data_IF_196704916734
#
_entry.id   IF_196704916734
#
_cell.length_a   1.000
_cell.length_b   1.000
_cell.length_c   1.000
_cell.angle_alpha   90.00
_cell.angle_beta   90.00
_cell.angle_gamma   90.00
#
_symmetry.space_group_name_H-M   'P 1'
#
loop_
_entity.id
_entity.type
_entity.pdbx_description
1 polymer ?
#
# COMPACT_ATOMS: atom_id res chain seq x y z
N UNK A 1 -35.85 7.17 29.67
CA UNK A 1 -34.64 8.20 30.47
C UNK A 1 -33.52 7.35 29.97
N UNK A 2 -32.40 8.50 28.90
CA UNK A 2 -31.44 8.25 27.83
C UNK A 2 -30.69 8.51 29.05
N UNK A 3 -29.69 7.76 28.87
CA UNK A 3 -28.01 7.54 29.91
C UNK A 3 -27.33 8.01 28.84
N UNK A 4 -27.09 9.40 28.73
CA UNK A 4 -26.40 10.39 27.92
C UNK A 4 -25.09 9.94 28.67
N UNK A 5 -23.93 9.09 28.36
CA UNK A 5 -22.90 8.83 28.42
C UNK A 5 -22.04 9.63 28.53
N UNK A 6 -21.30 10.57 29.20
CA UNK A 6 -20.59 11.67 28.95
C UNK A 6 -19.44 11.30 28.86
N UNK A 7 -18.52 11.19 27.88
CA UNK A 7 -17.10 11.08 27.80
C UNK A 7 -16.24 10.38 27.13
N UNK A 8 -17.23 9.77 25.88
CA UNK A 8 -16.46 9.54 24.77
C UNK A 8 -16.40 10.55 23.84
N UNK A 9 -15.25 10.90 23.68
CA UNK A 9 -14.65 11.75 22.65
C UNK A 9 -14.53 11.24 21.67
N UNK A 10 -15.87 11.61 20.97
CA UNK A 10 -15.78 10.78 19.33
C UNK A 10 -14.33 10.99 18.39
N UNK A 11 -13.99 9.66 18.51
CA UNK A 11 -12.72 9.90 18.10
C UNK A 11 -12.59 11.01 16.68
N UNK A 12 -12.00 11.42 16.70
CA UNK A 12 -11.81 12.76 15.37
C UNK A 12 -11.43 11.72 14.61
N UNK A 13 -12.14 11.16 13.12
CA UNK A 13 -11.88 10.82 12.16
C UNK A 13 -10.43 11.68 11.52
N UNK A 14 -9.28 11.41 12.21
CA UNK A 14 -8.32 11.95 11.79
C UNK A 14 -7.59 11.62 10.09
N UNK A 15 -8.40 12.29 9.40
CA UNK A 15 -7.85 11.98 7.94
C UNK A 15 -7.02 12.28 7.69
N UNK A 16 -5.95 11.40 7.19
CA UNK A 16 -4.65 10.99 6.90
C UNK A 16 -4.46 12.77 6.19
N UNK A 17 -3.63 13.53 6.50
CA UNK A 17 -3.08 14.52 5.16
C UNK A 17 -2.26 13.89 4.37
N UNK A 18 -2.53 13.91 2.97
CA UNK A 18 -1.35 14.05 1.76
C UNK A 18 -0.68 15.10 1.11
N UNK A 19 0.81 14.59 1.10
CA UNK A 19 1.58 15.65 0.93
C UNK A 19 2.14 15.45 -0.45
N UNK A 20 1.87 16.34 -1.25
CA UNK A 20 2.58 16.15 -2.74
C UNK A 20 4.56 16.79 -2.15
N UNK A 21 5.27 16.42 -2.38
CA UNK A 21 6.64 16.85 -2.75
C UNK A 21 7.49 16.16 -3.41
N UNK A 22 6.38 15.43 -4.76
CA UNK A 22 7.42 15.02 -6.32
C UNK A 22 7.36 15.61 -6.67
N UNK A 23 8.39 16.04 -7.20
CA UNK A 23 8.11 16.57 -8.90
C UNK A 23 7.75 16.11 -10.11
N UNK A 24 7.60 14.53 -10.18
CA UNK A 24 7.18 13.86 -10.94
C UNK A 24 5.58 13.99 -11.43
N UNK A 25 5.03 13.86 -12.66
CA UNK A 25 3.83 14.12 -12.96
C UNK A 25 2.93 13.00 -12.21
N UNK A 26 2.23 12.88 -11.41
CA UNK A 26 1.28 11.72 -10.42
C UNK A 26 -0.11 12.21 -11.51
N UNK A 27 -0.94 10.58 -11.73
CA UNK A 27 -1.89 10.57 -12.12
C UNK A 27 -2.94 11.31 -11.04
N UNK A 28 -3.44 12.05 -12.25
CA UNK A 28 -4.99 13.12 -11.41
C UNK A 28 -5.26 12.26 -10.44
N UNK A 29 -5.97 10.99 -10.11
CA UNK A 29 -6.76 10.25 -9.27
C UNK A 29 -5.85 10.13 -7.73
N UNK A 30 -4.28 10.64 -7.92
CA UNK A 30 -3.57 9.62 -6.56
C UNK A 30 -3.87 9.72 -5.00
N UNK A 31 -4.40 11.03 -4.73
CA UNK A 31 -5.01 11.45 -3.46
C UNK A 31 -6.54 10.89 -3.32
N UNK A 32 -7.30 10.77 -4.30
CA UNK A 32 -9.15 10.07 -3.77
C UNK A 32 -8.33 8.58 -4.08
N UNK A 33 -7.04 7.93 -4.55
CA UNK A 33 -6.87 6.83 -4.16
C UNK A 33 -6.46 5.96 -3.12
N UNK A 34 -5.90 7.77 -2.78
CA UNK A 34 -5.23 7.14 -0.92
C UNK A 34 -6.08 6.88 -0.29
N UNK A 35 -7.07 7.74 -0.37
CA UNK A 35 -8.08 8.44 0.55
C UNK A 35 -9.02 6.90 0.30
N UNK A 36 -9.26 6.45 -0.86
CA UNK A 36 -10.32 5.41 -0.65
C UNK A 36 -9.62 4.22 -0.39
N UNK A 37 -8.05 4.10 0.01
CA UNK A 37 -7.52 3.14 0.89
C UNK A 37 -7.26 3.00 1.94
N UNK A 38 -7.65 4.32 2.55
CA UNK A 38 -7.71 4.19 3.84
C UNK A 38 -9.62 4.61 4.97
N UNK A 39 -10.34 4.61 4.06
CA UNK A 39 -11.85 4.83 3.99
C UNK A 39 -11.98 3.32 3.84
N UNK A 40 -11.30 2.06 3.27
CA UNK A 40 -11.40 0.89 3.08
C UNK A 40 -11.12 0.11 4.57
N UNK A 41 -9.86 0.75 4.90
CA UNK A 41 -9.04 -0.11 6.10
C UNK A 41 -9.60 0.64 7.48
N UNK A 42 -10.48 -0.33 8.26
CA UNK A 42 -10.48 0.13 9.90
C UNK A 42 -9.52 0.72 10.77
N UNK A 43 -10.01 2.40 11.25
CA UNK A 43 -9.19 3.20 11.66
C UNK A 43 -8.07 3.01 12.77
N UNK A 44 -8.57 1.41 13.45
CA UNK A 44 -7.89 0.92 14.45
C UNK A 44 -6.52 0.50 13.56
N UNK A 45 -6.84 0.57 12.33
CA UNK A 45 -4.96 -0.34 11.52
C UNK A 45 -3.87 0.94 11.50
N UNK A 46 -4.17 2.07 11.06
CA UNK A 46 -3.72 3.35 10.96
C UNK A 46 -3.71 4.37 11.87
N UNK A 47 -4.37 3.72 13.03
CA UNK A 47 -4.75 5.15 13.78
C UNK A 47 -2.88 5.67 14.28
N UNK A 48 -3.32 7.09 14.21
CA UNK A 48 -2.46 8.01 14.65
C UNK A 48 -1.16 7.58 14.04
N UNK A 49 -1.42 7.40 12.30
CA UNK A 49 -1.16 7.98 11.28
C UNK A 49 -1.44 9.15 10.82
N UNK A 50 -0.36 9.98 10.72
CA UNK A 50 -0.86 11.79 10.14
C UNK A 50 -0.72 11.83 8.80
N UNK A 51 -0.11 11.48 8.12
CA UNK A 51 0.18 11.53 6.68
C UNK A 51 0.53 11.03 5.92
N UNK A 52 0.39 11.18 4.62
CA UNK A 52 1.27 10.34 3.50
C UNK A 52 2.04 11.43 2.68
N UNK A 53 2.91 11.09 2.66
CA UNK A 53 4.34 11.94 1.79
C UNK A 53 4.77 11.08 0.52
N UNK A 54 4.55 12.28 -0.38
CA UNK A 54 4.91 11.43 -2.00
C UNK A 54 6.19 12.40 -2.57
N UNK A 55 7.30 11.90 -2.81
CA UNK A 55 8.65 12.18 -3.11
C UNK A 55 8.82 11.47 -4.39
N UNK A 56 10.10 12.44 -5.03
CA UNK A 56 10.47 11.71 -6.51
C UNK A 56 11.23 10.62 -6.10
N UNK A 57 12.06 10.06 -5.31
CA UNK A 57 12.84 9.25 -4.86
C UNK A 57 13.21 8.89 -3.09
N UNK A 58 13.00 7.74 -2.56
CA UNK A 58 12.85 7.93 -1.01
C UNK A 58 15.00 8.01 -0.65
N UNK A 59 15.12 8.93 0.00
CA UNK A 59 16.79 9.48 0.33
C UNK A 59 17.07 9.32 1.83
N UNK A 60 16.23 8.21 2.73
CA UNK A 60 16.82 8.07 4.10
C UNK A 60 17.87 7.56 4.68
N UNK A 61 18.26 8.43 5.47
CA UNK A 61 20.13 7.65 5.74
C UNK A 61 20.31 6.01 6.72
N UNK A 62 19.31 5.42 6.99
CA UNK A 62 18.91 4.39 6.85
C UNK A 62 19.33 2.83 5.81
N UNK A 63 18.93 3.60 5.07
CA UNK A 63 18.69 3.06 4.00
C UNK A 63 20.46 2.73 3.02
N UNK A 64 20.94 3.87 3.59
CA UNK A 64 22.78 4.11 2.98
C UNK A 64 23.41 2.41 3.28
N UNK A 65 23.19 1.80 4.14
CA UNK A 65 23.92 0.30 4.39
C UNK A 65 22.82 -0.93 3.79
N UNK A 66 21.84 -0.49 3.22
CA UNK A 66 21.08 -1.51 2.59
C UNK A 66 21.52 -1.47 1.49
N UNK A 67 22.06 -2.91 0.23
CA UNK A 67 21.73 -3.48 -0.89
C UNK A 67 20.62 -3.36 -2.01
N UNK A 68 20.10 -2.34 -1.84
CA UNK A 68 18.89 -2.11 -3.05
C UNK A 68 19.77 -2.03 -4.27
N UNK A 69 18.83 -2.68 -4.98
CA UNK A 69 19.35 -2.96 -6.44
C UNK A 69 19.57 -1.73 -7.43
N UNK A 70 18.88 -0.47 -6.90
CA UNK A 70 18.88 0.85 -7.27
C UNK A 70 19.10 1.53 -6.17
N UNK A 71 20.20 2.57 -5.78
CA UNK A 71 19.96 3.83 -4.64
C UNK A 71 18.81 4.56 -4.79
N UNK A 72 17.55 4.56 -3.87
CA UNK A 72 16.23 5.58 -4.61
C UNK A 72 14.98 4.47 -4.82
N UNK A 73 15.48 3.41 -5.18
CA UNK A 73 14.01 2.59 -5.73
C UNK A 73 13.02 2.09 -4.58
N UNK A 74 13.56 1.90 -3.60
CA UNK A 74 12.38 1.74 -2.62
C UNK A 74 11.09 2.11 -3.12
N UNK A 75 9.88 1.45 -2.93
CA UNK A 75 8.80 2.30 -3.36
C UNK A 75 7.86 2.68 -2.22
N UNK A 76 8.13 2.71 -0.85
CA UNK A 76 7.90 3.50 0.17
C UNK A 76 8.37 2.71 1.30
N UNK A 77 8.58 3.60 2.66
CA UNK A 77 8.74 3.63 3.64
C UNK A 77 8.32 4.44 4.66
N UNK A 78 8.03 3.41 5.75
CA UNK A 78 7.46 3.14 6.99
C UNK A 78 8.38 3.99 8.44
N UNK A 79 8.15 5.17 8.41
CA UNK A 79 8.24 5.90 9.40
C UNK A 79 7.52 6.00 10.92
N UNK A 80 8.05 5.12 12.01
CA UNK A 80 7.67 5.24 13.22
C UNK A 80 7.39 6.59 14.09
N UNK A 81 6.69 6.44 14.83
CA UNK A 81 6.48 7.13 15.86
C UNK A 81 8.32 7.54 16.83
N UNK A 82 8.76 8.87 16.84
CA UNK A 82 9.90 9.38 16.82
C UNK A 82 9.51 10.45 17.82
N UNK A 83 9.96 10.69 18.94
CA UNK A 83 9.94 11.47 20.46
C UNK A 83 8.37 12.10 20.10
N UNK A 84 8.21 13.39 19.22
CA UNK A 84 7.06 14.12 19.22
C UNK A 84 6.73 14.27 17.85
N UNK A 85 7.02 13.42 17.02
CA UNK A 85 6.41 12.90 15.30
C UNK A 85 5.68 11.98 15.24
N UNK A 86 4.51 12.30 14.97
CA UNK A 86 3.54 11.13 14.90
C UNK A 86 4.22 10.42 13.99
N UNK A 87 3.55 9.00 13.61
CA UNK A 87 3.70 8.26 12.89
C UNK A 87 3.45 8.37 11.23
N UNK A 88 4.21 8.40 9.90
CA UNK A 88 3.95 8.82 8.73
C UNK A 88 4.38 7.79 7.55
N UNK A 89 3.97 7.87 6.41
CA UNK A 89 4.07 7.33 5.45
C UNK A 89 5.04 7.93 4.61
N UNK A 90 5.96 7.57 3.53
CA UNK A 90 6.79 7.62 2.52
C UNK A 90 6.59 7.08 1.62
N UNK A 91 6.26 7.73 0.16
CA UNK A 91 6.16 7.14 -1.26
C UNK A 91 6.57 7.84 -2.07
N UNK A 92 7.62 6.35 -2.67
CA UNK A 92 8.68 7.30 -4.17
C UNK A 92 7.30 7.05 -5.28
N UNK A 93 7.41 8.55 -5.45
CA UNK A 93 6.81 8.37 -7.49
C UNK A 93 7.77 8.16 -8.59
N UNK A 94 8.76 8.08 -8.32
CA UNK A 94 9.50 6.95 -9.58
C UNK A 94 9.72 6.04 -9.37
N UNK A 95 10.05 4.78 -8.30
CA UNK A 95 9.77 3.87 -7.55
C UNK A 95 8.58 3.04 -8.24
N UNK A 96 7.06 3.99 -8.54
CA UNK A 96 5.75 3.61 -8.49
C UNK A 96 5.73 3.96 -10.09
N UNK A 97 6.22 5.07 -11.06
CA UNK A 97 6.28 5.23 -12.26
C UNK A 97 7.32 4.88 -13.18
N UNK A 98 8.21 4.65 -12.88
CA UNK A 98 9.67 4.16 -13.44
C UNK A 98 9.81 5.22 -14.63
N UNK A 99 9.93 6.57 -14.29
CA UNK A 99 9.60 7.55 -15.23
C UNK A 99 10.90 7.48 -16.20
N UNK A 100 12.33 7.12 -15.90
CA UNK A 100 13.77 6.72 -16.07
C UNK A 100 13.48 5.53 -17.37
N UNK A 101 12.58 4.33 -17.63
CA UNK A 101 12.22 3.35 -18.21
C UNK A 101 11.89 3.95 -19.63
N UNK A 102 11.58 2.48 -20.53
CA UNK A 102 11.47 2.46 -21.68
C UNK A 102 9.78 3.52 -21.64
N UNK A 103 9.26 3.91 -22.74
CA UNK A 103 7.90 3.99 -23.13
C UNK A 103 6.74 3.03 -22.79
N UNK A 104 7.07 1.89 -23.41
CA UNK A 104 6.44 0.76 -22.64
C UNK A 104 6.26 0.33 -21.27
N UNK A 105 7.38 0.49 -20.65
CA UNK A 105 7.07 0.00 -19.13
C UNK A 105 6.70 1.26 -18.20
N UNK A 106 6.94 1.87 -18.76
CA UNK A 106 6.46 4.11 -18.24
C UNK A 106 4.57 3.69 -18.58
N UNK A 107 4.17 3.14 -19.46
CA UNK A 107 2.77 2.85 -20.03
C UNK A 107 2.38 1.82 -18.65
N UNK A 108 2.67 0.95 -18.81
CA UNK A 108 2.36 -0.37 -17.63
C UNK A 108 2.53 0.48 -16.50
N UNK A 109 3.09 0.96 -15.97
CA UNK A 109 3.90 1.42 -14.99
C UNK A 109 2.09 2.54 -14.29
N UNK A 110 2.27 3.03 -15.50
CA UNK A 110 0.86 4.05 -14.85
C UNK A 110 -0.38 3.36 -15.37
N UNK A 111 -0.86 2.65 -15.94
CA UNK A 111 -1.79 1.97 -16.06
C UNK A 111 -1.99 0.89 -14.59
N UNK A 112 -0.80 0.34 -14.03
CA UNK A 112 -0.88 -0.36 -12.76
C UNK A 112 -0.95 0.37 -11.29
N UNK A 113 -0.91 1.57 -11.76
CA UNK A 113 -0.02 3.11 -10.82
C UNK A 113 -1.19 2.77 -10.08
N UNK A 114 -3.00 2.93 -10.00
CA UNK A 114 -3.90 2.43 -8.43
C UNK A 114 -3.76 1.06 -7.64
N UNK A 115 -3.18 0.14 -8.61
CA UNK A 115 -3.18 -1.01 -7.52
C UNK A 115 -1.70 -1.19 -6.63
N UNK A 116 -0.57 -0.74 -8.21
CA UNK A 116 0.55 -0.47 -7.06
C UNK A 116 0.52 0.44 -6.03
N UNK A 117 -0.04 1.73 -5.95
CA UNK A 117 0.38 2.54 -4.85
C UNK A 117 -0.93 1.71 -3.55
N UNK A 118 -2.09 1.48 -4.10
CA UNK A 118 -2.92 0.83 -3.05
C UNK A 118 -2.15 -0.61 -2.22
N UNK A 119 -1.57 -1.40 -3.07
CA UNK A 119 -1.12 -2.65 -2.28
C UNK A 119 0.52 -2.20 -1.51
N UNK A 120 1.27 -0.88 -1.95
CA UNK A 120 2.27 -0.16 -0.82
C UNK A 120 1.81 0.25 0.13
N UNK A 121 0.37 0.80 0.04
CA UNK A 121 -0.20 1.74 1.24
C UNK A 121 -0.88 0.85 2.30
N UNK A 122 -1.09 -0.84 1.88
CA UNK A 122 -1.73 -1.50 2.84
C UNK A 122 -0.68 -2.42 3.30
N UNK A 123 0.79 -2.63 2.43
CA UNK A 123 2.06 -3.14 3.03
C UNK A 123 2.64 -1.53 4.21
N UNK A 124 2.37 -0.67 3.93
CA UNK A 124 2.90 0.52 4.74
C UNK A 124 1.71 0.39 6.61
N UNK A 125 0.64 0.24 6.30
CA UNK A 125 0.28 0.16 6.96
C UNK A 125 -0.49 -1.10 8.22
N UNK A 126 0.22 -2.09 7.53
CA UNK A 126 0.20 -3.38 7.79
C UNK A 126 1.77 -3.31 8.91
N UNK A 127 3.01 -3.10 8.38
CA UNK A 127 4.38 -2.06 8.92
C UNK A 127 3.89 -1.77 10.31
N UNK A 128 2.86 -0.86 10.15
CA UNK A 128 2.52 0.36 11.14
C UNK A 128 1.72 -0.53 12.50
N UNK A 129 0.67 -1.60 11.72
CA UNK A 129 -0.38 -2.33 12.65
C UNK A 129 0.64 -3.65 13.31
N UNK A 130 1.55 -3.90 12.69
CA UNK A 130 2.06 -4.58 13.44
C UNK A 130 3.54 -4.51 14.13
N UNK A 131 3.83 -3.93 13.43
CA UNK A 131 5.13 -2.89 14.33
C UNK A 131 4.47 -2.10 16.08
N UNK A 132 3.63 -1.39 15.60
CA UNK A 132 3.03 -0.21 16.73
C UNK A 132 1.63 -0.87 17.48
N UNK A 133 0.82 -1.10 16.86
CA UNK A 133 -0.46 -1.48 17.82
C UNK A 133 -1.00 -3.08 18.44
N UNK A 134 -0.12 -4.09 17.44
CA UNK A 134 -0.45 -5.46 17.44
C UNK A 134 0.93 -6.05 17.72
N UNK A 135 1.18 -6.49 19.30
CA UNK A 135 2.08 -6.70 19.90
C UNK A 135 2.75 -8.54 19.94
N UNK A 136 1.28 -9.11 19.63
CA UNK A 136 1.20 -10.42 19.83
C UNK A 136 2.22 -11.25 18.66
N UNK A 137 2.92 -10.61 17.90
CA UNK A 137 3.70 -10.92 16.69
C UNK A 137 5.22 -11.27 17.07
N UNK A 138 5.99 -12.26 17.14
CA UNK A 138 7.49 -12.32 17.17
C UNK A 138 8.21 -11.51 16.14
N UNK A 139 9.10 -11.14 15.98
CA UNK A 139 10.19 -10.55 15.00
C UNK A 139 10.29 -11.34 13.84
N UNK A 140 10.70 -12.24 14.39
CA UNK A 140 10.75 -13.37 12.75
C UNK A 140 9.38 -13.94 12.19
N UNK A 141 8.67 -13.69 12.52
CA UNK A 141 7.13 -13.66 12.18
C UNK A 141 6.76 -12.32 11.50
N UNK A 142 7.06 -10.97 11.38
CA UNK A 142 6.37 -9.89 10.78
C UNK A 142 6.58 -9.82 9.82
N UNK A 143 7.41 -9.91 8.91
CA UNK A 143 7.47 -9.85 7.55
C UNK A 143 6.36 -11.08 6.50
N UNK A 144 6.30 -11.95 6.84
CA UNK A 144 5.32 -12.65 6.48
C UNK A 144 4.00 -12.40 6.94
N UNK A 145 3.62 -11.60 8.14
CA UNK A 145 2.44 -11.49 8.37
C UNK A 145 1.79 -10.37 7.59
N UNK A 146 2.63 -8.66 7.72
CA UNK A 146 2.64 -8.13 6.87
C UNK A 146 2.43 -8.20 5.18
N UNK A 147 2.92 -9.17 4.82
CA UNK A 147 3.05 -9.15 3.19
C UNK A 147 1.43 -9.92 2.96
N UNK A 148 0.90 -11.22 4.04
CA UNK A 148 -0.55 -11.70 4.15
C UNK A 148 -1.17 -10.32 4.08
N UNK A 149 -1.17 -10.00 5.19
CA UNK A 149 -2.08 -8.64 5.45
C UNK A 149 -2.46 -7.76 4.10
N UNK A 150 -1.03 -7.09 3.48
CA UNK A 150 -1.21 -6.58 1.99
C UNK A 150 -1.81 -7.11 1.29
N UNK A 151 -1.67 -8.69 1.04
CA UNK A 151 -2.54 -9.13 -0.39
C UNK A 151 -3.44 -9.63 -0.16
N UNK A 152 -4.42 -10.13 1.39
CA UNK A 152 -5.56 -10.07 1.30
C UNK A 152 -6.20 -8.56 1.80
N UNK A 153 -5.88 -7.76 2.11
CA UNK A 153 -6.48 -6.16 1.79
C UNK A 153 -6.40 -5.77 -0.12
N UNK A 154 -5.39 -5.91 -0.70
CA UNK A 154 -5.40 -5.52 -1.59
C UNK A 154 -6.53 -6.17 -2.60
N UNK A 155 -6.54 -7.84 -2.37
CA UNK A 155 -7.20 -8.33 -3.12
C UNK A 155 -8.64 -7.99 -2.86
N UNK A 156 -9.12 -7.84 -1.02
CA UNK A 156 -10.58 -7.25 -1.11
C UNK A 156 -11.05 -6.10 -1.55
N UNK A 157 -9.67 -5.31 -1.78
CA UNK A 157 -9.92 -3.93 -2.08
C UNK A 157 -10.49 -4.06 -3.39
N UNK A 158 -9.43 -4.79 -4.55
CA UNK A 158 -9.85 -4.92 -5.65
C UNK A 158 -10.70 -5.66 -6.02
N UNK A 159 -11.48 -7.01 -5.13
CA UNK A 159 -13.05 -7.18 -5.65
C UNK A 159 -13.73 -5.87 -5.32
N UNK A 160 -13.70 -5.06 -4.56
CA UNK A 160 -14.81 -3.96 -3.82
C UNK A 160 -14.58 -2.89 -5.25
N UNK A 161 -13.65 -2.30 -5.60
CA UNK A 161 -13.35 -1.72 -6.80
C UNK A 161 -13.81 -2.36 -7.91
N UNK A 162 -13.25 -3.72 -8.18
CA UNK A 162 -13.88 -4.02 -9.72
C UNK A 162 -15.31 -4.70 -9.63
N UNK A 163 -16.39 -4.46 -8.51
CA UNK A 163 -17.48 -5.22 -8.33
C UNK A 163 -18.72 -4.38 -9.27
N UNK A 164 -18.54 -3.18 -9.39
CA UNK A 164 -18.97 -2.41 -10.59
C UNK A 164 -18.78 -2.35 -11.88
N UNK A 165 -17.63 -2.37 -12.10
CA UNK A 165 -17.02 -2.52 -13.75
C UNK A 165 -17.87 -4.12 -14.35
N UNK A 166 -18.05 -3.52 -15.45
CA UNK A 166 -18.29 -4.23 -16.60
C UNK A 166 -17.43 -5.50 -16.45
N UNK A 167 -16.43 -5.38 -16.63
CA UNK A 167 -15.21 -5.90 -16.99
C UNK A 167 -15.20 -7.06 -15.62
N UNK A 168 -15.39 -6.77 -14.24
CA UNK A 168 -15.87 -7.92 -13.06
C UNK A 168 -16.92 -8.67 -13.40
N UNK A 169 -17.82 -8.45 -14.26
CA UNK A 169 -19.25 -9.07 -14.38
C UNK A 169 -19.07 -9.64 -15.26
N UNK A 170 -18.02 -9.40 -16.66
CA UNK A 170 -17.60 -10.48 -17.48
C UNK A 170 -16.36 -11.53 -17.30
N UNK A 171 -15.82 -10.98 -16.27
CA UNK A 171 -14.87 -12.12 -15.95
C UNK A 171 -14.98 -13.08 -14.79
N UNK A 172 -15.98 -12.36 -13.69
CA UNK A 172 -16.12 -13.30 -12.16
C UNK A 172 -16.29 -14.65 -12.68
N UNK A 173 -17.58 -15.35 -13.61
CA UNK A 173 -17.31 -16.90 -13.99
C UNK A 173 -16.28 -17.35 -14.50
N UNK A 174 -14.97 -16.38 -14.88
CA UNK A 174 -13.86 -17.38 -15.82
C UNK A 174 -12.77 -17.36 -14.53
N UNK A 175 -12.76 -17.01 -13.57
CA UNK A 175 -12.05 -16.48 -12.35
C UNK A 175 -11.35 -18.19 -12.30
N UNK A 176 -11.86 -19.01 -11.61
CA UNK A 176 -11.70 -20.33 -11.13
C UNK A 176 -10.82 -21.20 -12.51
N UNK A 177 -10.73 -21.32 -13.91
CA UNK A 177 -10.21 -21.15 -14.89
C UNK A 177 -8.99 -20.50 -14.89
N UNK A 178 -8.65 -19.11 -14.42
CA UNK A 178 -7.59 -17.99 -14.85
C UNK A 178 -6.60 -18.65 -13.49
N UNK A 179 -7.27 -18.86 -12.17
CA UNK A 179 -6.62 -19.21 -11.26
C UNK A 179 -5.74 -20.36 -11.72
N UNK A 180 -6.31 -21.48 -12.62
CA UNK A 180 -5.76 -22.45 -12.75
C UNK A 180 -4.60 -22.57 -13.37
N UNK A 181 -4.99 -21.30 -14.73
CA UNK A 181 -3.90 -21.20 -15.44
C UNK A 181 -2.72 -20.64 -14.76
N UNK A 182 -2.90 -19.87 -13.64
CA UNK A 182 -1.84 -18.70 -12.90
C UNK A 182 -0.96 -20.24 -12.57
N UNK A 183 -1.69 -20.67 -11.61
CA UNK A 183 -1.01 -22.03 -11.34
C UNK A 183 0.14 -22.69 -11.86
N UNK A 184 -0.23 -22.93 -13.02
CA UNK A 184 0.62 -24.02 -13.95
C UNK A 184 1.21 -22.96 -14.48
N UNK A 185 1.06 -21.94 -15.10
CA UNK A 185 2.33 -20.70 -15.22
C UNK A 185 3.58 -20.79 -13.94
N UNK A 186 2.66 -20.41 -12.99
CA UNK A 186 4.04 -19.87 -11.99
C UNK A 186 4.69 -21.35 -11.78
N UNK A 187 4.20 -22.79 -11.84
CA UNK A 187 4.98 -24.10 -12.01
C UNK A 187 5.33 -23.92 -13.14
N UNK A 188 5.43 -23.56 -14.54
CA UNK A 188 6.27 -23.64 -15.22
C UNK A 188 7.30 -22.71 -14.80
N UNK A 189 6.89 -21.60 -14.50
CA UNK A 189 8.32 -20.37 -14.75
C UNK A 189 9.37 -20.57 -13.78
N UNK A 190 8.84 -21.31 -12.41
CA UNK A 190 9.94 -22.35 -11.35
C UNK A 190 10.54 -23.15 -11.86
N UNK A 191 10.06 -24.00 -12.33
CA UNK A 191 10.55 -25.48 -13.66
C UNK A 191 11.72 -24.47 -14.14
N UNK A 192 11.63 -23.25 -15.19
CA UNK A 192 12.47 -22.60 -15.59
C UNK A 192 13.41 -22.08 -15.02
N UNK A 193 13.43 -21.84 -13.99
CA UNK A 193 14.42 -21.04 -13.25
C UNK A 193 15.52 -22.10 -12.52
N UNK A 194 15.38 -23.21 -12.23
CA UNK A 194 16.19 -24.37 -11.59
C UNK A 194 16.91 -24.69 -13.37
#
# INVERSE_FOLDING_TARGET
>A
MAIQTAGQKTAKTTKIRVENAASIELPENYETTISQVFDFLPVEQYRGVERVKIVDFINDPRLKNLDVPVPGDIPGLYHPRVQNQAPWFEVSAGALLQPTEGFFKRWIAKSGFKGNLAGLLFSLVGQHYYLTLRHSVKKTGLEPQIRQYAEKNLKAWSEKQSENSWRAKLFKPFRPALERWAKWLNKKAAAAKK
#
